data_IF_004794309109
#
_entry.id   IF_004794309109
#
_cell.length_a   1.000
_cell.length_b   1.000
_cell.length_c   1.000
_cell.angle_alpha   90.00
_cell.angle_beta   90.00
_cell.angle_gamma   90.00
#
_symmetry.space_group_name_H-M   'P 1'
#
loop_
_entity.id
_entity.type
_entity.pdbx_description
1 polymer ?
#
# COMPACT_ATOMS: atom_id res chain seq x y z
N UNK A 1 -8.29 7.74 -23.52
CA UNK A 1 -6.77 7.02 -23.33
C UNK A 1 -6.92 7.41 -21.76
N UNK A 2 -7.47 8.70 -21.05
CA UNK A 2 -7.48 8.80 -19.92
C UNK A 2 -7.35 7.92 -18.93
N UNK A 3 -9.02 7.22 -19.02
CA UNK A 3 -9.74 6.57 -17.87
C UNK A 3 -9.41 5.09 -18.43
N UNK A 4 -8.53 4.12 -19.43
CA UNK A 4 -7.77 3.13 -18.85
C UNK A 4 -6.98 3.14 -18.33
N UNK A 5 -5.83 4.23 -18.74
CA UNK A 5 -4.81 4.67 -17.89
C UNK A 5 -5.00 4.62 -16.30
N UNK A 6 -5.80 5.65 -15.93
CA UNK A 6 -6.57 5.30 -14.49
C UNK A 6 -6.69 3.81 -13.91
N UNK A 7 -7.43 2.84 -14.94
CA UNK A 7 -8.11 1.57 -14.93
C UNK A 7 -6.29 0.83 -14.11
N UNK A 8 -5.95 0.85 -15.07
CA UNK A 8 -4.55 -0.13 -15.17
C UNK A 8 -3.54 0.51 -13.91
N UNK A 9 -3.62 1.38 -13.74
CA UNK A 9 -2.78 2.57 -11.94
C UNK A 9 -3.74 1.83 -10.79
N UNK A 10 -5.01 1.89 -10.96
CA UNK A 10 -5.92 1.55 -9.86
C UNK A 10 -5.80 0.56 -9.59
N UNK A 11 -5.53 -0.61 -10.62
CA UNK A 11 -5.21 -2.11 -10.74
C UNK A 11 -3.84 -2.12 -9.91
N UNK A 12 -3.13 -1.74 -10.62
CA UNK A 12 -1.59 -1.73 -10.08
C UNK A 12 -1.24 -1.43 -8.99
N UNK A 13 -1.83 -0.43 -8.28
CA UNK A 13 -1.50 -0.15 -6.77
C UNK A 13 -2.60 -1.18 -6.35
N UNK A 14 -4.02 -1.92 -6.46
CA UNK A 14 -4.23 -2.63 -5.83
C UNK A 14 -3.57 -4.04 -5.69
N UNK A 15 -2.49 -4.18 -7.01
CA UNK A 15 -1.63 -5.88 -6.91
C UNK A 15 -0.97 -5.12 -6.08
N UNK A 16 0.05 -4.14 -5.90
CA UNK A 16 1.07 -3.86 -4.90
C UNK A 16 1.10 -4.03 -3.50
N UNK A 17 0.03 -3.36 -3.37
CA UNK A 17 -0.70 -3.64 -1.70
C UNK A 17 -1.10 -5.03 -1.52
N UNK A 18 -1.90 -5.60 -2.33
CA UNK A 18 -1.93 -6.92 -2.46
C UNK A 18 -1.26 -7.46 -1.79
N UNK A 19 0.07 -8.00 -2.72
CA UNK A 19 1.26 -8.67 -2.28
C UNK A 19 2.04 -8.05 -0.75
N UNK A 20 1.69 -6.81 -1.06
CA UNK A 20 2.51 -6.33 0.36
C UNK A 20 1.61 -6.83 1.46
N UNK A 21 0.27 -6.82 2.17
CA UNK A 21 -0.01 -7.32 3.09
C UNK A 21 -0.26 -8.92 2.90
N UNK A 22 -0.18 -9.16 2.11
CA UNK A 22 -0.03 -11.14 1.76
C UNK A 22 1.50 -11.84 2.10
N UNK A 23 2.24 -11.00 1.85
CA UNK A 23 3.79 -11.27 2.65
C UNK A 23 4.02 -10.79 3.25
N UNK A 24 3.14 -9.71 4.15
CA UNK A 24 3.39 -9.54 5.27
C UNK A 24 2.79 -10.52 6.23
N UNK A 25 1.74 -10.91 6.08
CA UNK A 25 0.88 -12.07 6.74
C UNK A 25 1.44 -13.19 6.86
N UNK A 26 1.80 -13.34 5.44
CA UNK A 26 2.62 -14.89 5.74
C UNK A 26 3.94 -14.82 6.27
N UNK A 27 4.53 -14.02 6.81
CA UNK A 27 5.58 -13.55 7.28
C UNK A 27 5.14 -13.87 8.64
N UNK A 28 4.37 -13.07 9.17
CA UNK A 28 3.96 -12.47 10.49
C UNK A 28 3.48 -13.09 11.55
N UNK A 29 2.65 -14.04 10.77
CA UNK A 29 1.19 -14.53 11.27
C UNK A 29 1.10 -15.78 10.55
N UNK A 30 0.89 -17.07 11.62
CA UNK A 30 0.42 -18.59 11.79
C UNK A 30 -0.88 -18.36 10.91
N UNK A 31 -1.51 -17.26 10.33
CA UNK A 31 -3.30 -17.61 9.92
C UNK A 31 -3.53 -18.45 8.42
N UNK A 32 -3.68 -19.51 8.47
CA UNK A 32 -4.44 -20.04 7.70
C UNK A 32 -3.93 -19.47 6.18
N UNK A 33 -3.06 -20.27 5.11
CA UNK A 33 -3.33 -20.14 4.17
C UNK A 33 -4.45 -19.32 3.57
N UNK A 34 -5.71 -19.75 3.90
CA UNK A 34 -7.10 -18.96 3.01
C UNK A 34 -7.21 -17.79 3.72
N UNK A 35 -7.43 -17.67 5.10
CA UNK A 35 -7.36 -16.50 5.83
C UNK A 35 -6.75 -15.31 5.28
N UNK A 36 -5.12 -15.50 5.26
CA UNK A 36 -4.30 -14.52 4.40
C UNK A 36 -4.97 -14.08 3.30
N UNK A 37 -5.48 -14.60 2.42
CA UNK A 37 -5.49 -14.56 1.12
C UNK A 37 -6.77 -13.61 0.89
N UNK A 38 -8.19 -14.36 1.95
CA UNK A 38 -9.38 -13.68 1.50
C UNK A 38 -9.01 -11.94 2.19
N UNK A 39 -8.41 -12.06 3.54
CA UNK A 39 -7.58 -10.37 3.84
C UNK A 39 -7.25 -9.26 3.16
N UNK A 40 -5.97 -10.10 2.60
CA UNK A 40 -5.10 -9.37 1.13
C UNK A 40 -5.91 -8.81 0.05
N UNK A 41 -6.46 -10.18 -0.29
CA UNK A 41 -7.80 -9.76 -1.13
C UNK A 41 -8.61 -8.63 -1.36
N UNK A 42 -9.11 -8.65 0.17
CA UNK A 42 -10.25 -7.53 0.55
C UNK A 42 -9.61 -6.24 0.93
N UNK A 43 -8.17 -6.26 1.46
CA UNK A 43 -7.28 -5.01 1.62
C UNK A 43 -6.92 -4.72 0.03
N UNK A 44 -6.35 -5.53 -0.71
CA UNK A 44 -6.51 -5.03 -2.53
C UNK A 44 -7.49 -4.47 -3.10
N UNK A 45 -8.76 -5.28 -2.78
CA UNK A 45 -10.05 -3.94 -3.40
C UNK A 45 -9.85 -3.39 -3.11
N UNK A 46 -10.18 -2.86 -1.64
CA UNK A 46 -10.28 -1.80 -0.87
C UNK A 46 -9.46 -0.60 -1.04
N UNK A 47 -8.29 -0.87 -1.37
CA UNK A 47 -7.30 0.36 -2.24
C UNK A 47 -7.21 0.82 -3.50
N UNK A 48 -7.78 -0.35 -4.41
CA UNK A 48 -8.01 -0.01 -5.87
C UNK A 48 -9.31 0.62 -5.88
N UNK A 49 -10.57 0.25 -5.30
CA UNK A 49 -11.96 0.93 -5.62
C UNK A 49 -11.35 2.63 -4.78
N UNK A 50 -10.91 2.47 -3.77
CA UNK A 50 -10.51 3.86 -3.38
C UNK A 50 -9.02 4.74 -3.88
N UNK A 51 -8.56 4.31 -4.69
CA UNK A 51 -7.54 4.78 -6.10
C UNK A 51 -8.46 5.19 -6.77
N UNK A 52 -9.65 4.07 -7.50
CA UNK A 52 -10.32 4.61 -8.71
C UNK A 52 -11.12 5.38 -8.50
N UNK A 53 -11.98 5.70 -6.98
CA UNK A 53 -12.38 6.67 -6.78
C UNK A 53 -11.82 8.31 -6.77
N UNK A 54 -10.57 8.32 -6.44
CA UNK A 54 -9.83 9.31 -6.51
C UNK A 54 -9.04 9.79 -7.82
N UNK A 55 -8.91 8.88 -8.61
CA UNK A 55 -8.57 9.38 -10.07
C UNK A 55 -9.76 9.59 -10.57
N UNK A 56 -10.78 9.33 -10.45
CA UNK A 56 -12.00 9.77 -10.72
C UNK A 56 -12.26 11.27 -10.98
N UNK A 57 -11.89 11.73 -9.59
CA UNK A 57 -12.03 12.81 -8.71
C UNK A 57 -13.03 13.04 -8.09
N UNK A 58 -13.75 11.73 -7.42
CA UNK A 58 -14.86 12.06 -6.31
C UNK A 58 -13.94 12.17 -5.25
N UNK A 59 -14.88 12.53 -4.15
CA UNK A 59 -14.52 13.13 -2.75
C UNK A 59 -14.69 11.71 -2.40
N UNK A 60 -13.61 11.71 -1.05
CA UNK A 60 -13.30 10.35 -0.24
C UNK A 60 -13.14 10.91 1.41
N UNK A 61 -13.80 10.52 2.21
CA UNK A 61 -13.61 11.26 3.54
C UNK A 61 -12.09 10.74 3.91
N UNK A 62 -11.47 11.48 4.82
CA UNK A 62 -10.47 12.20 4.91
C UNK A 62 -9.83 10.60 5.80
N UNK A 63 -10.46 9.72 6.60
CA UNK A 63 -10.23 8.62 7.16
C UNK A 63 -9.60 7.50 5.88
N UNK A 64 -10.22 7.15 4.93
CA UNK A 64 -9.64 6.48 3.47
C UNK A 64 -8.78 6.53 2.51
N UNK A 65 -8.77 8.38 2.64
CA UNK A 65 -7.13 9.07 2.22
C UNK A 65 -6.22 8.56 2.85
N UNK A 66 -6.51 8.73 4.35
CA UNK A 66 -5.27 8.28 5.06
C UNK A 66 -4.75 7.03 4.57
N UNK A 67 -5.88 5.71 5.01
CA UNK A 67 -6.07 4.61 4.97
C UNK A 67 -4.78 4.04 3.52
N UNK A 68 -5.61 4.15 2.73
CA UNK A 68 -5.31 4.52 1.57
C UNK A 68 -3.51 4.66 0.98
N UNK A 69 -3.98 5.85 1.47
CA UNK A 69 -2.44 6.38 0.91
C UNK A 69 -1.15 5.60 2.26
N UNK A 70 -1.43 5.69 3.20
CA UNK A 70 -0.71 4.71 4.21
C UNK A 70 -0.59 3.04 3.20
N UNK A 71 -0.86 2.31 3.14
CA UNK A 71 -1.08 1.36 2.47
C UNK A 71 -0.56 1.18 1.02
N UNK A 72 -0.80 2.39 -0.12
CA UNK A 72 0.24 2.53 -0.66
C UNK A 72 1.59 2.77 -0.57
N UNK A 73 1.72 3.64 -0.15
CA UNK A 73 3.34 4.21 0.31
C UNK A 73 4.21 3.44 1.07
N UNK A 74 3.23 2.66 2.42
CA UNK A 74 3.74 0.92 2.76
C UNK A 74 3.84 -0.22 1.92
N UNK A 75 3.22 -0.03 0.48
CA UNK A 75 3.57 -1.15 -0.07
C UNK A 75 4.59 -0.68 -1.22
N UNK A 76 5.08 0.46 -1.54
CA UNK A 76 6.03 0.59 -2.02
C UNK A 76 7.37 1.03 -1.75
N UNK A 77 7.46 1.27 -0.47
CA UNK A 77 8.07 1.53 0.46
C UNK A 77 8.83 -0.21 1.12
N UNK A 78 7.87 -0.98 1.20
CA UNK A 78 8.05 -2.58 1.34
C UNK A 78 9.31 -3.05 0.23
N UNK A 79 8.40 -2.90 -1.44
CA UNK A 79 9.47 -3.60 -2.32
C UNK A 79 10.20 -2.94 -2.46
N UNK A 80 9.98 -1.86 -2.59
CA UNK A 80 11.81 -1.14 -2.60
C UNK A 80 12.91 -1.66 -1.58
N UNK A 81 12.62 -1.81 -0.31
CA UNK A 81 13.55 -2.58 0.99
C UNK A 81 13.40 -3.80 0.85
N UNK A 82 12.46 -4.61 -0.15
CA UNK A 82 12.49 -5.79 0.02
C UNK A 82 12.97 -6.56 -1.27
N UNK A 83 13.10 -5.63 -2.35
CA UNK A 83 13.75 -5.69 -3.51
C UNK A 83 15.27 -5.34 -3.38
N UNK A 84 15.50 -4.19 -2.76
CA UNK A 84 16.65 -3.15 -2.74
C UNK A 84 17.42 -3.86 -1.49
N UNK A 85 17.06 -4.64 -0.84
CA UNK A 85 18.04 -5.56 0.04
C UNK A 85 18.62 -7.00 -0.51
N UNK A 86 17.42 -7.63 -1.17
CA UNK A 86 17.68 -8.89 -2.60
C UNK A 86 18.90 -8.40 -3.62
N UNK A 87 19.32 -7.44 -3.72
CA UNK A 87 20.59 -7.08 -4.41
C UNK A 87 21.96 -6.76 -3.93
N UNK A 88 21.60 -6.04 -2.84
CA UNK A 88 22.53 -5.45 -2.25
C UNK A 88 23.21 -6.47 -0.85
N UNK A 89 22.50 -7.34 -0.17
CA UNK A 89 22.78 -8.19 1.00
C UNK A 89 21.86 -9.71 0.86
N UNK A 90 22.59 -10.67 -0.03
CA UNK A 90 22.49 -12.28 -0.16
C UNK A 90 22.70 -12.71 0.66
N UNK A 91 23.57 -11.99 1.83
CA UNK A 91 23.92 -13.04 3.03
C UNK A 91 23.65 -12.79 4.56
N UNK A 92 22.77 -11.60 4.75
CA UNK A 92 22.44 -11.19 5.94
C UNK A 92 20.92 -11.13 6.23
N UNK A 93 20.50 -11.96 6.50
CA UNK A 93 18.56 -12.28 6.22
C UNK A 93 17.90 -11.59 7.19
N UNK A 94 18.73 -11.26 8.54
CA UNK A 94 17.79 -11.11 9.72
C UNK A 94 18.12 -9.31 9.82
N UNK A 95 18.87 -8.46 8.90
CA UNK A 95 19.32 -7.31 9.09
C UNK A 95 18.90 -6.93 8.03
N UNK A 96 18.46 -7.97 6.93
CA UNK A 96 17.63 -7.49 6.12
C UNK A 96 16.14 -7.14 6.27
N UNK A 97 15.56 -8.33 7.13
CA UNK A 97 13.90 -8.33 7.70
C UNK A 97 13.99 -7.16 8.21
N UNK A 98 15.33 -6.54 9.08
CA UNK A 98 14.89 -5.58 10.15
C UNK A 98 14.39 -4.62 9.44
N UNK A 99 15.29 -4.35 8.07
CA UNK A 99 15.71 -3.01 7.16
C UNK A 99 14.19 -2.77 6.54
N UNK A 100 13.79 -3.86 6.00
CA UNK A 100 12.08 -3.77 5.39
C UNK A 100 11.11 -3.34 6.35
N UNK A 101 10.97 -3.90 7.42
CA UNK A 101 10.08 -3.74 8.56
C UNK A 101 9.83 -1.90 9.11
N UNK A 102 11.38 -1.55 9.16
CA UNK A 102 11.24 -0.16 9.27
C UNK A 102 11.05 0.70 8.22
N UNK A 103 12.06 0.48 7.39
CA UNK A 103 11.23 1.30 5.67
C UNK A 103 9.36 1.16 5.64
N UNK A 104 9.22 -0.12 5.49
CA UNK A 104 7.78 -0.15 5.46
C UNK A 104 7.11 0.57 6.61
N UNK A 105 7.37 0.69 7.94
CA UNK A 105 6.33 1.23 8.81
C UNK A 105 6.65 2.70 8.43
N UNK A 106 8.27 3.44 8.49
CA UNK A 106 8.23 4.87 7.73
C UNK A 106 7.29 4.76 6.45
N UNK A 107 7.29 4.08 5.58
CA UNK A 107 6.49 4.52 4.35
C UNK A 107 4.87 4.56 4.58
N UNK A 108 4.40 3.22 5.51
CA UNK A 108 3.01 3.82 6.04
C UNK A 108 3.02 5.10 6.87
N UNK A 109 3.25 5.64 7.72
CA UNK A 109 3.80 6.92 7.84
C UNK A 109 3.75 8.12 7.06
N UNK A 110 4.11 8.18 6.02
CA UNK A 110 4.34 8.74 4.88
C UNK A 110 3.12 9.04 4.29
N UNK A 111 2.87 8.08 4.26
CA UNK A 111 1.38 7.75 3.27
C UNK A 111 0.44 7.52 4.15
N UNK A 112 -0.09 8.10 5.45
CA UNK A 112 -0.66 8.69 6.28
C UNK A 112 -0.97 9.67 6.45
N UNK A 113 0.49 10.62 6.38
CA UNK A 113 0.55 12.11 5.99
C UNK A 113 0.23 12.66 4.72
N UNK A 114 0.37 12.30 3.34
CA UNK A 114 0.28 12.61 2.77
C UNK A 114 -1.11 12.48 2.11
N UNK A 115 -1.64 11.48 2.91
CA UNK A 115 -3.14 10.98 2.34
C UNK A 115 -4.05 12.08 3.02
N UNK A 116 -3.88 12.29 3.95
CA UNK A 116 -4.50 13.55 4.72
C UNK A 116 -4.26 14.94 4.21
N UNK A 117 -2.85 15.41 4.53
CA UNK A 117 -2.75 16.83 3.66
C UNK A 117 -3.45 16.48 1.97
N UNK A 118 -3.87 15.26 1.67
CA UNK A 118 -4.30 15.36 0.34
C UNK A 118 -5.80 15.63 0.45
N UNK A 119 -6.45 14.96 1.35
CA UNK A 119 -7.91 14.98 1.51
C UNK A 119 -8.16 16.22 2.43
N UNK A 120 -7.38 16.99 3.59
CA UNK A 120 -7.45 18.34 3.75
C UNK A 120 -7.40 19.34 2.83
N UNK A 121 -6.90 19.30 1.42
CA UNK A 121 -6.70 20.07 0.56
C UNK A 121 -7.91 20.08 -0.47
N UNK A 122 -8.57 18.85 -0.34
CA UNK A 122 -9.82 18.74 -0.99
C UNK A 122 -11.00 19.61 -0.19
N UNK A 123 -11.13 19.22 0.91
CA UNK A 123 -12.64 19.83 1.84
C UNK A 123 -12.13 21.37 1.89
N UNK A 124 -10.89 22.00 1.55
CA UNK A 124 -10.92 23.40 2.15
C UNK A 124 -10.72 24.17 0.24
N UNK A 125 -11.18 22.82 -1.07
CA UNK A 125 -11.73 23.59 -2.26
C UNK A 125 -12.83 24.09 -2.28
N UNK A 126 -14.07 23.22 -1.22
CA UNK A 126 -15.25 23.53 -1.41
C UNK A 126 -15.44 24.76 -0.56
#
# INVERSE_FOLDING_TARGET
MKTLFKMALSLLLSGLTGFYIQTVLLITTDLSGWESLVLSLSCAAWVGWHSWKLLAGAQIRVSSAILTGALIFGAFAFIFSFFGTMLILADSRETAFTGIIIISFLGLLLGAASGYFFANNQKKRN
#
